data_IF_447833033942
#
_entry.id   IF_447833033942
#
_cell.length_a   1.000
_cell.length_b   1.000
_cell.length_c   1.000
_cell.angle_alpha   90.00
_cell.angle_beta   90.00
_cell.angle_gamma   90.00
#
_symmetry.space_group_name_H-M   'P 1'
#
loop_
_entity.id
_entity.type
_entity.pdbx_description
1 polymer ?
#
# COMPACT_ATOMS: atom_id res chain seq x y z
N UNK A 1 3.10 15.50 -4.71
CA UNK A 1 3.50 15.61 -3.41
C UNK A 1 4.69 15.27 -3.04
N UNK A 2 4.88 15.38 -2.02
CA UNK A 2 6.29 14.33 -1.23
C UNK A 2 6.30 13.07 -0.94
N UNK A 3 6.91 12.15 -1.32
CA UNK A 3 6.89 10.81 -1.12
C UNK A 3 6.71 10.30 0.41
N UNK A 4 5.76 9.81 0.63
CA UNK A 4 6.22 8.80 2.23
C UNK A 4 7.72 7.87 2.27
N UNK A 5 8.36 7.85 3.40
CA UNK A 5 9.43 7.30 3.05
C UNK A 5 9.05 5.07 3.22
N UNK A 6 9.07 4.64 2.67
CA UNK A 6 7.99 3.37 3.65
C UNK A 6 9.38 2.11 3.57
N UNK A 7 10.90 2.78 3.97
CA UNK A 7 11.78 2.30 4.33
C UNK A 7 11.74 1.95 6.11
N UNK A 8 10.85 3.47 6.20
CA UNK A 8 11.09 3.60 8.16
C UNK A 8 9.78 2.65 8.26
N UNK A 9 9.74 2.02 9.27
CA UNK A 9 8.71 0.83 9.82
C UNK A 9 8.01 2.07 10.53
N UNK A 10 7.71 3.21 11.11
CA UNK A 10 7.11 4.29 11.58
C UNK A 10 5.90 4.52 10.58
N UNK A 11 6.80 4.59 9.26
CA UNK A 11 5.41 5.23 8.07
C UNK A 11 4.50 4.68 7.91
N UNK A 12 5.17 2.81 7.81
CA UNK A 12 4.10 1.83 7.32
C UNK A 12 3.41 1.49 8.12
N UNK A 13 3.48 1.70 9.54
CA UNK A 13 2.61 1.45 11.09
C UNK A 13 1.64 3.07 10.82
N UNK A 14 1.59 4.02 10.42
CA UNK A 14 1.03 4.99 10.25
C UNK A 14 0.35 4.77 9.05
N UNK A 15 -0.20 4.30 7.88
CA UNK A 15 -0.27 3.66 6.75
C UNK A 15 -1.56 2.73 7.08
N UNK A 16 -1.22 1.75 7.87
CA UNK A 16 -1.76 0.70 8.34
C UNK A 16 -3.12 1.38 9.46
N UNK A 17 -2.56 1.91 10.08
CA UNK A 17 -3.38 2.88 10.98
C UNK A 17 -4.51 3.78 10.62
N UNK A 18 -3.77 4.33 9.94
CA UNK A 18 -5.14 5.04 8.40
C UNK A 18 -6.22 4.46 7.78
N UNK A 19 -5.49 3.32 7.66
CA UNK A 19 -6.47 2.17 6.86
C UNK A 19 -7.62 1.56 7.57
N UNK A 20 -6.78 1.29 8.84
CA UNK A 20 -7.56 0.71 9.99
C UNK A 20 -8.52 1.87 10.16
N UNK A 21 -8.58 2.75 10.14
CA UNK A 21 -9.54 4.02 11.00
C UNK A 21 -10.36 4.32 9.98
N UNK A 22 -10.26 4.34 8.61
CA UNK A 22 -11.49 4.52 7.72
C UNK A 22 -12.25 3.26 7.65
N UNK A 23 -11.60 1.86 7.71
CA UNK A 23 -12.09 0.69 7.88
C UNK A 23 -13.16 0.64 9.26
N UNK A 24 -12.99 1.30 10.03
CA UNK A 24 -13.91 1.16 10.92
C UNK A 24 -14.77 1.78 11.11
N UNK A 25 -14.75 3.11 10.44
CA UNK A 25 -16.09 3.97 9.72
C UNK A 25 -16.60 3.21 8.77
N UNK A 26 -16.62 2.08 8.33
CA UNK A 26 -17.59 1.33 7.60
C UNK A 26 -17.11 2.09 6.20
N UNK A 27 -16.37 1.75 5.90
CA UNK A 27 -15.98 2.00 4.18
C UNK A 27 -15.50 0.81 3.53
N UNK A 28 -16.27 0.50 2.36
CA UNK A 28 -16.43 -1.07 1.72
C UNK A 28 -14.48 -1.33 1.07
N UNK A 29 -13.73 -0.22 0.68
CA UNK A 29 -12.58 -0.60 0.33
C UNK A 29 -11.75 0.61 -0.15
N UNK A 30 -10.37 0.60 -0.61
CA UNK A 30 -9.34 1.51 -0.92
C UNK A 30 -8.96 1.77 -2.36
N UNK A 31 -9.55 2.59 -2.84
CA UNK A 31 -8.62 3.04 -4.51
C UNK A 31 -6.58 3.32 -3.69
N UNK A 32 -5.88 2.37 -3.86
CA UNK A 32 -4.36 2.40 -3.49
C UNK A 32 -4.03 2.74 -4.60
N UNK A 33 -3.53 4.49 -4.27
CA UNK A 33 -3.08 5.43 -5.15
C UNK A 33 -1.05 5.00 -5.53
N UNK A 34 -0.99 5.33 -6.81
CA UNK A 34 0.44 5.12 -7.33
C UNK A 34 1.21 3.96 -6.85
N UNK A 35 1.03 2.97 -6.50
CA UNK A 35 1.32 1.86 -5.74
C UNK A 35 2.66 1.14 -6.67
N UNK A 36 3.22 1.78 -7.73
CA UNK A 36 4.28 0.95 -8.51
C UNK A 36 5.56 1.60 -7.62
N UNK A 37 4.97 3.02 -7.04
CA UNK A 37 6.20 4.00 -6.12
C UNK A 37 6.49 4.02 -4.82
N UNK A 38 6.01 3.28 -3.90
CA UNK A 38 6.37 3.38 -2.56
C UNK A 38 7.69 2.79 -1.95
N UNK A 39 8.81 2.35 -2.91
CA UNK A 39 9.70 2.23 -2.50
C UNK A 39 10.76 3.07 -3.58
N UNK A 40 11.67 3.42 -2.85
CA UNK A 40 13.12 3.99 -3.76
C UNK A 40 14.48 2.82 -3.75
N UNK A 41 15.16 2.79 -4.49
CA UNK A 41 16.50 2.43 -4.53
C UNK A 41 17.27 2.43 -5.72
N UNK A 42 18.53 3.19 -5.06
CA UNK A 42 19.90 3.78 -5.83
C UNK A 42 19.48 2.38 -7.14
N UNK A 43 20.29 3.02 -8.19
CA UNK A 43 20.05 2.10 -9.29
C UNK A 43 19.03 1.22 -10.09
N UNK A 44 17.93 1.87 -9.68
CA UNK A 44 16.32 1.38 -9.85
C UNK A 44 15.63 2.58 -10.70
N UNK A 45 14.64 2.46 -11.89
CA UNK A 45 14.01 2.91 -11.75
C UNK A 45 12.67 3.31 -10.78
N UNK A 46 13.17 2.73 -9.20
CA UNK A 46 12.01 3.27 -8.37
C UNK A 46 11.11 2.71 -8.23
N UNK A 47 10.56 1.96 -9.37
CA UNK A 47 9.05 1.17 -10.29
C UNK A 47 9.04 -0.43 -9.38
N UNK A 48 7.67 -1.00 -8.79
CA UNK A 48 7.63 -2.37 -8.73
C UNK A 48 8.75 -3.06 -8.15
N UNK A 49 9.17 -1.86 -7.37
CA UNK A 49 10.43 -3.36 -6.30
C UNK A 49 9.68 -3.90 -5.22
N UNK A 50 10.22 -5.45 -5.06
CA UNK A 50 9.70 -6.20 -4.42
C UNK A 50 9.05 -5.93 -2.87
N UNK A 51 10.27 -4.95 -2.49
CA UNK A 51 9.52 -4.38 -1.16
C UNK A 51 8.09 -3.37 -1.21
N UNK A 52 7.95 -2.79 -2.43
CA UNK A 52 6.14 -2.54 -2.43
C UNK A 52 5.44 -3.55 -2.79
N UNK A 53 5.46 -4.76 -3.15
CA UNK A 53 4.49 -5.56 -3.44
C UNK A 53 4.80 -6.29 -1.74
N UNK A 54 5.61 -6.97 -1.31
CA UNK A 54 5.81 -6.66 0.08
C UNK A 54 4.79 -6.07 1.15
N UNK A 55 4.95 -4.67 1.42
CA UNK A 55 4.39 -4.25 2.12
C UNK A 55 2.57 -4.40 1.52
N UNK A 56 2.37 -4.53 0.35
CA UNK A 56 0.60 -4.59 -0.32
C UNK A 56 0.47 -6.14 0.48
N UNK A 57 1.03 -6.83 0.51
CA UNK A 57 0.90 -8.53 0.91
C UNK A 57 0.39 -8.58 2.21
N UNK A 58 1.33 -7.47 2.90
CA UNK A 58 1.24 -7.50 4.55
C UNK A 58 -0.24 -6.35 4.28
N UNK A 59 -0.36 -5.25 4.01
CA UNK A 59 -2.09 -4.69 3.72
C UNK A 59 -2.70 -5.78 3.73
N UNK A 60 -2.80 -6.29 2.75
CA UNK A 60 -3.93 -7.57 2.33
C UNK A 60 -4.39 -8.38 3.61
N UNK A 61 -2.76 -8.76 3.96
CA UNK A 61 -3.07 -9.86 5.40
C UNK A 61 -3.29 -9.28 6.30
N UNK A 62 -3.09 -7.81 7.02
CA UNK A 62 -3.76 -7.07 7.98
C UNK A 62 -5.60 -6.73 7.37
N UNK A 63 -5.91 -6.49 6.09
CA UNK A 63 -7.31 -6.69 6.00
C UNK A 63 -8.34 -7.80 6.21
N UNK A 64 -7.55 -9.04 5.35
CA UNK A 64 -8.32 -10.04 5.33
C UNK A 64 -8.78 -10.54 6.69
N UNK A 65 -7.94 -10.60 7.87
CA UNK A 65 -7.73 -10.61 9.36
C UNK A 65 -9.00 -9.96 10.17
N UNK A 66 -8.86 -8.60 10.03
CA UNK A 66 -9.99 -7.97 10.60
C UNK A 66 -10.75 -7.04 9.42
N UNK A 67 -11.21 -7.31 8.67
CA UNK A 67 -12.05 -6.33 7.79
C UNK A 67 -12.68 -7.41 6.54
N UNK A 68 -13.11 -8.21 6.49
CA UNK A 68 -14.05 -8.89 5.67
C UNK A 68 -14.40 -8.45 4.84
N UNK A 69 -14.72 -8.42 3.57
CA UNK A 69 -15.66 -8.20 1.99
C UNK A 69 -14.97 -6.90 1.53
N UNK A 70 -13.44 -6.51 2.39
CA UNK A 70 -13.30 -5.25 1.75
C UNK A 70 -12.63 -5.10 0.23
N UNK A 71 -12.49 -4.29 -0.32
CA UNK A 71 -12.01 -4.39 -1.56
C UNK A 71 -10.66 -3.60 -1.72
N UNK A 72 -9.69 -3.79 -1.97
CA UNK A 72 -8.17 -2.89 -2.21
C UNK A 72 -7.87 -3.06 -4.19
N UNK A 73 -8.39 -1.84 -4.47
CA UNK A 73 -8.30 -1.76 -6.00
C UNK A 73 -6.73 -0.60 -6.11
N UNK A 74 -5.42 -1.55 -6.77
CA UNK A 74 -4.37 -0.65 -7.10
C UNK A 74 -4.41 -0.16 -8.28
N UNK A 75 -4.10 1.27 -7.95
CA UNK A 75 -4.10 2.06 -9.54
C UNK A 75 -2.38 1.86 -9.82
N UNK A 76 -1.92 1.09 -10.77
CA UNK A 76 -0.47 1.08 -11.87
C UNK A 76 -1.02 0.98 -13.04
N UNK A 77 -0.53 2.10 -13.44
CA UNK A 77 -1.05 2.54 -14.91
C UNK A 77 0.44 2.26 -15.79
N UNK A 78 0.79 0.73 -15.81
CA UNK A 78 2.44 0.06 -16.29
C UNK A 78 1.60 -0.85 -17.48
N UNK A 79 2.69 -0.88 -18.34
CA UNK A 79 2.42 -1.68 -19.36
C UNK A 79 2.32 -3.88 -18.34
N UNK A 80 1.29 -4.49 -19.01
CA UNK A 80 0.85 -5.80 -17.96
C UNK A 80 2.27 -6.53 -18.22
N UNK A 81 3.54 -6.32 -17.76
CA UNK A 81 4.46 -7.04 -18.43
C UNK A 81 4.84 -7.80 -16.73
#
# INVERSE_FOLDING_TARGET
QPDLNYENPAVQEEILAALRFWLDLGIDGFRVDAVPYLYQREGTNCENLPETHNFLKRVRKEIDANYPDTVLLAEANQWPE
#
